data_IF_886858448080
#
_entry.id   IF_886858448080
#
_cell.length_a   1.000
_cell.length_b   1.000
_cell.length_c   1.000
_cell.angle_alpha   90.00
_cell.angle_beta   90.00
_cell.angle_gamma   90.00
#
_symmetry.space_group_name_H-M   'P 1'
#
loop_
_entity.id
_entity.type
_entity.pdbx_description
1 polymer ?
#
# COMPACT_ATOMS: atom_id res chain seq x y z
N UNK A 1 -46.82 -22.65 -50.62
CA UNK A 1 -45.77 -23.12 -50.13
C UNK A 1 -44.52 -22.27 -48.98
N UNK A 2 -44.13 -20.82 -49.91
CA UNK A 2 -43.79 -19.58 -49.78
C UNK A 2 -43.91 -19.40 -47.77
N UNK A 3 -45.15 -19.13 -47.52
CA UNK A 3 -45.81 -19.21 -45.92
C UNK A 3 -45.26 -19.40 -44.74
N UNK A 4 -44.64 -20.79 -44.78
CA UNK A 4 -43.83 -21.59 -44.38
C UNK A 4 -42.66 -21.42 -43.91
N UNK A 5 -41.71 -21.21 -44.86
CA UNK A 5 -40.79 -20.92 -44.78
C UNK A 5 -40.54 -19.48 -44.05
N UNK A 6 -41.39 -18.67 -44.30
CA UNK A 6 -40.79 -17.26 -43.91
C UNK A 6 -41.30 -17.05 -42.42
N UNK A 7 -42.33 -18.25 -41.80
CA UNK A 7 -42.41 -18.32 -40.73
C UNK A 7 -41.37 -19.18 -39.87
N UNK A 8 -40.93 -20.49 -40.43
CA UNK A 8 -39.86 -20.82 -39.91
C UNK A 8 -38.45 -19.95 -39.48
N UNK A 9 -38.23 -19.10 -40.61
CA UNK A 9 -37.36 -18.44 -40.36
C UNK A 9 -37.58 -17.26 -39.27
N UNK A 10 -38.80 -16.91 -39.33
CA UNK A 10 -39.51 -15.65 -38.27
C UNK A 10 -39.41 -16.47 -36.59
N UNK A 11 -39.76 -17.71 -36.67
CA UNK A 11 -39.18 -18.51 -35.25
C UNK A 11 -37.90 -18.80 -34.99
N UNK A 12 -36.91 -19.46 -35.64
CA UNK A 12 -36.28 -18.85 -35.44
C UNK A 12 -35.18 -18.17 -34.93
N UNK A 13 -35.48 -17.04 -35.75
CA UNK A 13 -35.02 -15.41 -35.31
C UNK A 13 -35.26 -15.15 -34.18
N UNK A 14 -36.95 -15.69 -33.95
CA UNK A 14 -37.26 -14.99 -32.16
C UNK A 14 -36.44 -15.94 -31.04
N UNK A 15 -36.48 -17.09 -31.51
CA UNK A 15 -35.79 -17.99 -30.39
C UNK A 15 -34.34 -17.53 -30.33
N UNK A 16 -33.17 -17.01 -31.06
CA UNK A 16 -32.11 -16.69 -31.06
C UNK A 16 -32.05 -15.06 -30.49
N UNK A 17 -33.31 -14.26 -30.49
CA UNK A 17 -33.31 -13.01 -30.21
C UNK A 17 -34.17 -13.70 -28.31
N UNK A 18 -34.59 -14.19 -28.24
CA UNK A 18 -34.97 -14.70 -26.88
C UNK A 18 -33.73 -15.26 -26.00
N UNK A 19 -32.51 -16.10 -26.95
CA UNK A 19 -31.62 -16.35 -26.09
C UNK A 19 -30.35 -15.35 -25.96
N UNK A 20 -30.54 -14.70 -26.71
CA UNK A 20 -29.87 -13.20 -26.88
C UNK A 20 -30.01 -12.74 -25.53
N UNK A 21 -31.54 -12.07 -25.42
CA UNK A 21 -32.18 -11.12 -24.16
C UNK A 21 -31.25 -12.01 -23.08
N UNK A 22 -31.79 -13.09 -22.79
CA UNK A 22 -31.45 -14.20 -21.36
C UNK A 22 -30.30 -14.06 -20.79
N UNK A 23 -28.95 -13.91 -22.38
CA UNK A 23 -27.77 -13.59 -22.17
C UNK A 23 -27.41 -12.67 -21.97
N UNK A 24 -27.85 -11.49 -21.72
CA UNK A 24 -27.96 -9.96 -21.72
C UNK A 24 -28.40 -9.87 -20.23
N UNK A 25 -29.48 -10.30 -20.28
CA UNK A 25 -30.19 -10.36 -18.72
C UNK A 25 -28.90 -10.78 -17.19
N UNK A 26 -28.50 -12.05 -17.77
CA UNK A 26 -27.76 -12.72 -16.89
C UNK A 26 -26.66 -12.19 -16.92
N UNK A 27 -26.06 -11.07 -18.02
CA UNK A 27 -24.68 -10.42 -18.25
C UNK A 27 -24.84 -9.52 -17.15
N UNK A 28 -26.21 -9.13 -17.15
CA UNK A 28 -26.29 -7.29 -16.32
C UNK A 28 -26.77 -7.97 -15.18
N UNK A 29 -27.24 -8.85 -14.74
CA UNK A 29 -27.61 -9.03 -13.20
C UNK A 29 -26.31 -9.77 -12.29
N UNK A 30 -25.20 -10.28 -13.09
CA UNK A 30 -23.64 -10.56 -12.44
C UNK A 30 -23.06 -9.10 -12.68
N UNK A 31 -23.35 -8.13 -13.80
CA UNK A 31 -22.76 -6.66 -13.67
C UNK A 31 -23.06 -6.54 -12.54
N UNK A 32 -24.01 -6.14 -12.00
CA UNK A 32 -24.69 -5.39 -11.06
C UNK A 32 -24.64 -5.90 -9.79
N UNK A 33 -24.66 -6.70 -9.14
CA UNK A 33 -24.04 -7.85 -8.41
C UNK A 33 -22.61 -7.62 -7.94
N UNK A 34 -22.35 -7.74 -8.78
CA UNK A 34 -20.52 -7.07 -8.94
C UNK A 34 -20.47 -5.70 -8.40
N UNK A 35 -20.82 -4.72 -8.77
CA UNK A 35 -20.94 -3.44 -9.05
C UNK A 35 -21.22 -2.71 -7.43
N UNK A 36 -22.34 -3.47 -7.16
CA UNK A 36 -23.12 -3.15 -5.77
C UNK A 36 -22.05 -3.72 -4.53
N UNK A 37 -20.70 -4.81 -4.54
CA UNK A 37 -19.94 -4.82 -3.92
C UNK A 37 -19.09 -3.41 -3.14
N UNK A 38 -18.88 -3.00 -2.19
CA UNK A 38 -17.39 -2.28 -1.76
C UNK A 38 -15.95 -2.86 -2.52
N UNK A 39 -15.34 -1.98 -3.55
CA UNK A 39 -14.21 -2.18 -3.49
C UNK A 39 -13.33 -1.21 -3.26
N UNK A 40 -12.62 -1.69 -1.73
CA UNK A 40 -11.78 -0.51 -1.43
C UNK A 40 -10.51 -0.52 -2.20
N UNK A 41 -9.81 0.23 -2.11
CA UNK A 41 -8.34 0.81 -3.45
C UNK A 41 -7.30 1.75 -2.21
N UNK A 42 -6.48 1.79 -2.11
CA UNK A 42 -5.43 2.91 -1.39
C UNK A 42 -4.79 4.18 -2.65
N UNK A 43 -5.26 5.14 -2.73
CA UNK A 43 -4.91 6.18 -3.67
C UNK A 43 -3.74 6.28 -3.84
N UNK A 44 -3.12 6.48 -5.16
CA UNK A 44 -2.24 7.55 -5.58
C UNK A 44 -2.49 8.52 -4.24
N UNK A 45 -1.08 8.97 -4.38
CA UNK A 45 -1.14 10.21 -3.55
C UNK A 45 0.31 10.85 -3.75
N UNK A 46 0.49 12.07 -4.10
CA UNK A 46 1.48 13.00 -3.99
C UNK A 46 2.02 13.76 -2.87
N UNK A 47 3.42 12.90 -2.93
CA UNK A 47 3.59 13.68 -1.16
C UNK A 47 4.67 14.49 -1.45
N UNK A 48 4.30 15.83 -0.64
CA UNK A 48 5.41 16.52 -0.18
C UNK A 48 5.76 16.25 1.19
N UNK A 49 7.26 15.88 1.49
CA UNK A 49 7.14 15.57 3.16
C UNK A 49 8.80 16.42 2.97
N UNK A 50 8.70 16.77 4.27
CA UNK A 50 10.33 16.86 4.68
C UNK A 50 11.11 15.87 4.72
N UNK A 51 12.10 15.92 3.68
CA UNK A 51 13.40 15.19 3.99
C UNK A 51 14.02 15.48 5.63
N UNK A 52 13.61 14.96 6.36
CA UNK A 52 13.98 14.81 7.62
C UNK A 52 15.53 14.42 7.69
N UNK A 53 16.36 15.33 6.81
CA UNK A 53 17.54 15.14 7.79
C UNK A 53 17.82 14.85 9.41
N UNK A 54 18.26 13.44 9.24
CA UNK A 54 18.38 12.59 10.37
C UNK A 54 19.63 13.26 11.50
N UNK A 55 19.93 14.44 11.67
CA UNK A 55 21.10 14.78 11.90
C UNK A 55 20.23 16.11 12.68
N UNK A 56 19.24 16.87 12.66
CA UNK A 56 18.62 17.97 13.28
C UNK A 56 18.14 17.99 14.43
N UNK A 57 17.80 16.58 14.85
CA UNK A 57 16.78 16.39 15.96
C UNK A 57 17.63 15.92 16.71
N UNK A 58 19.00 15.46 16.40
CA UNK A 58 19.66 14.14 17.45
C UNK A 58 20.11 14.48 18.48
N UNK A 59 20.06 15.82 18.61
CA UNK A 59 20.83 16.39 20.04
C UNK A 59 19.92 16.19 20.99
N UNK A 60 18.16 15.48 21.07
CA UNK A 60 17.52 15.55 21.92
C UNK A 60 17.21 14.24 22.78
N UNK A 61 17.50 14.49 24.06
CA UNK A 61 17.18 12.87 24.53
C UNK A 61 16.30 12.64 24.66
N UNK A 62 15.30 12.88 23.25
CA UNK A 62 13.96 12.48 23.25
C UNK A 62 13.96 11.13 22.58
N UNK A 63 13.74 10.38 23.16
CA UNK A 63 13.52 8.28 23.10
C UNK A 63 12.01 8.64 22.44
N UNK A 64 11.91 8.63 21.16
CA UNK A 64 10.61 8.10 20.65
C UNK A 64 10.43 7.36 19.42
N UNK A 65 9.55 6.02 18.86
CA UNK A 65 8.65 5.52 19.88
C UNK A 65 7.47 5.28 19.49
N UNK A 66 7.66 6.24 18.46
CA UNK A 66 5.75 5.89 17.48
C UNK A 66 6.22 4.78 16.26
N UNK A 67 4.92 4.23 16.31
CA UNK A 67 5.23 3.15 14.94
C UNK A 67 4.41 3.78 13.48
N UNK A 68 3.80 5.04 13.99
CA UNK A 68 3.29 6.19 12.75
C UNK A 68 3.87 6.98 12.37
N UNK A 69 4.08 7.26 11.60
CA UNK A 69 4.29 8.32 10.56
C UNK A 69 3.10 9.45 10.55
N UNK A 70 3.63 10.79 10.26
CA UNK A 70 2.49 11.86 10.08
C UNK A 70 1.79 12.06 8.64
N UNK A 71 2.65 11.21 7.82
CA UNK A 71 2.23 10.52 6.43
C UNK A 71 0.93 9.72 6.61
N UNK A 72 0.11 10.26 5.78
CA UNK A 72 -0.97 9.26 5.56
C UNK A 72 -1.25 9.52 4.15
N UNK A 73 -1.96 8.24 3.98
CA UNK A 73 -2.73 8.11 2.21
C UNK A 73 -3.86 8.11 2.65
N UNK A 74 -4.83 8.08 1.62
CA UNK A 74 -6.17 7.35 1.83
C UNK A 74 -6.88 6.27 0.70
N UNK A 75 -7.53 5.05 1.58
CA UNK A 75 -8.51 4.15 1.16
C UNK A 75 -9.48 4.81 0.47
N UNK A 76 -9.97 4.36 -0.61
CA UNK A 76 -10.71 4.79 -1.19
C UNK A 76 -12.05 3.51 -1.84
N UNK A 77 -13.18 4.00 -1.54
CA UNK A 77 -14.00 2.97 -2.29
C UNK A 77 -14.87 3.58 -3.39
N UNK A 78 -14.09 2.59 -4.55
CA UNK A 78 -14.53 2.71 -5.67
C UNK A 78 -16.24 1.79 -6.12
N UNK A 79 -16.33 0.66 -5.06
CA UNK A 79 -17.77 0.35 -5.24
C UNK A 79 -18.86 0.81 -4.68
N UNK A 80 -20.12 0.66 -5.39
CA UNK A 80 -21.60 1.18 -5.06
C UNK A 80 -22.46 1.01 -3.25
N UNK A 81 -21.61 -0.10 -3.03
CA UNK A 81 -22.05 -1.06 -1.75
C UNK A 81 -20.95 0.09 -0.28
N UNK A 82 -21.46 -0.16 0.77
CA UNK A 82 -20.62 0.23 1.64
C UNK A 82 -19.66 -0.94 1.81
N UNK A 83 -18.11 -0.37 2.88
CA UNK A 83 -17.90 -1.16 3.35
C UNK A 83 -17.35 -1.19 4.84
N UNK A 84 -17.67 -2.17 6.07
CA UNK A 84 -17.76 -1.57 7.32
C UNK A 84 -16.74 -2.31 8.00
N UNK A 85 -16.60 -2.23 9.16
CA UNK A 85 -15.73 -3.20 10.06
C UNK A 85 -14.33 -3.50 9.41
N UNK A 86 -13.58 -2.32 8.86
CA UNK A 86 -12.40 -2.06 8.28
C UNK A 86 -11.12 -2.38 8.91
N UNK A 87 -10.43 -3.45 8.60
CA UNK A 87 -9.12 -3.59 9.01
C UNK A 87 -7.73 -3.73 8.01
N UNK A 88 -7.29 -2.78 8.86
CA UNK A 88 -5.90 -2.53 7.19
C UNK A 88 -4.44 -3.13 8.34
N UNK A 89 -3.45 -3.84 7.70
CA UNK A 89 -2.50 -4.23 8.21
C UNK A 89 -1.24 -4.00 7.08
N UNK A 90 0.00 -3.78 7.57
CA UNK A 90 1.24 -3.67 6.58
C UNK A 90 2.38 -4.69 7.11
N UNK A 91 3.18 -4.98 6.33
CA UNK A 91 4.29 -5.69 5.64
C UNK A 91 5.23 -5.61 5.12
N UNK A 92 6.29 -5.24 5.24
CA UNK A 92 7.36 -5.02 4.43
C UNK A 92 7.90 -6.02 3.28
N UNK A 93 8.21 -5.96 2.27
CA UNK A 93 7.66 -7.28 1.46
C UNK A 93 9.21 -7.62 1.13
N UNK A 94 10.09 -6.89 0.60
CA UNK A 94 11.74 -6.68 0.28
C UNK A 94 12.60 -6.70 1.43
N UNK A 95 11.91 -6.93 2.69
CA UNK A 95 12.84 -6.57 4.07
C UNK A 95 14.50 -7.21 3.34
N UNK A 96 14.33 -8.65 3.25
CA UNK A 96 16.01 -9.15 3.62
C UNK A 96 16.74 -8.45 2.12
N UNK A 97 16.09 -7.80 1.03
CA UNK A 97 16.90 -7.01 0.30
C UNK A 97 17.56 -5.84 0.76
N UNK A 98 16.53 -4.90 1.42
CA UNK A 98 17.07 -4.06 2.29
C UNK A 98 18.11 -4.16 3.24
N UNK A 99 17.93 -5.47 3.75
CA UNK A 99 18.91 -5.61 5.11
C UNK A 99 20.25 -5.53 4.80
N UNK A 100 20.66 -6.59 3.33
CA UNK A 100 21.75 -6.82 2.91
C UNK A 100 22.71 -5.68 1.95
N UNK A 101 21.69 -5.02 1.40
CA UNK A 101 22.28 -3.83 0.89
C UNK A 101 22.66 -2.86 1.90
N UNK A 102 21.83 -2.41 3.42
CA UNK A 102 22.46 -2.08 4.45
C UNK A 102 23.78 -2.63 5.12
N UNK A 103 23.65 -4.01 5.00
CA UNK A 103 25.13 -4.37 5.41
C UNK A 103 26.77 -3.98 4.51
N UNK A 104 26.29 -4.27 3.48
CA UNK A 104 27.25 -3.91 2.39
C UNK A 104 27.68 -3.03 2.65
N UNK A 105 26.78 -2.24 3.01
CA UNK A 105 27.29 -0.51 3.12
C UNK A 105 27.80 -0.19 3.84
N UNK A 106 28.49 -0.78 4.71
CA UNK A 106 29.84 -0.70 6.14
C UNK A 106 30.78 -0.25 5.85
N UNK A 107 30.59 1.41 4.97
CA UNK A 107 31.93 2.10 4.73
C UNK A 107 32.87 2.03 5.62
N UNK A 108 33.94 1.76 5.24
CA UNK A 108 35.41 2.43 5.83
C UNK A 108 35.43 3.79 6.48
N UNK A 109 35.28 4.52 7.36
CA UNK A 109 35.70 5.57 8.02
C UNK A 109 35.00 6.97 7.76
N UNK A 110 33.90 6.52 7.09
CA UNK A 110 32.96 7.93 7.21
C UNK A 110 31.88 7.22 7.13
N UNK A 111 31.26 7.64 8.29
CA UNK A 111 29.59 8.19 8.28
C UNK A 111 28.85 7.41 7.25
N UNK A 112 27.86 6.72 8.33
CA UNK A 112 26.34 6.47 8.12
C UNK A 112 25.59 4.91 7.47
N UNK A 113 24.71 4.60 8.34
CA UNK A 113 23.80 3.07 8.29
C UNK A 113 24.67 2.12 8.93
N UNK A 114 23.88 1.06 10.25
CA UNK A 114 23.44 0.26 10.45
C UNK A 114 22.32 0.30 10.23
N UNK A 115 21.62 -1.12 8.99
CA UNK A 115 20.19 -1.76 9.43
C UNK A 115 20.99 -2.72 10.19
N UNK A 116 20.57 -2.87 11.56
CA UNK A 116 20.73 -3.77 12.31
C UNK A 116 19.79 -5.00 12.36
N UNK A 117 18.97 -5.26 11.61
CA UNK A 117 18.28 -6.49 11.93
C UNK A 117 18.00 -8.21 12.83
N UNK A 118 17.91 -7.98 13.43
CA UNK A 118 17.57 -8.70 14.44
C UNK A 118 17.94 -8.63 16.00
N UNK A 119 16.79 -8.10 16.61
CA UNK A 119 17.54 -8.08 18.00
C UNK A 119 16.35 -9.64 18.58
N UNK A 120 17.14 -10.24 18.95
CA UNK A 120 16.39 -11.52 20.23
C UNK A 120 14.96 -11.02 20.12
N UNK A 121 14.06 -10.18 20.28
CA UNK A 121 12.82 -9.83 20.64
C UNK A 121 11.96 -9.33 19.50
N UNK A 122 12.67 -8.84 18.66
CA UNK A 122 11.62 -8.08 17.76
C UNK A 122 12.68 -7.63 16.25
N UNK A 123 12.04 -7.36 15.14
CA UNK A 123 12.88 -6.96 14.21
C UNK A 123 12.96 -5.60 13.83
N UNK A 124 13.77 -5.05 13.81
CA UNK A 124 13.65 -3.53 13.19
C UNK A 124 14.75 -3.18 12.68
N UNK A 125 14.22 -1.87 12.07
CA UNK A 125 15.85 -1.24 11.08
C UNK A 125 16.25 -0.15 12.04
N UNK A 126 17.37 -0.23 12.31
CA UNK A 126 18.08 1.12 13.06
C UNK A 126 18.79 1.96 11.77
N UNK A 127 18.05 2.96 12.46
CA UNK A 127 19.22 4.59 11.60
C UNK A 127 20.22 5.22 12.58
N UNK A 128 21.32 5.40 12.31
CA UNK A 128 22.38 6.12 13.20
C UNK A 128 23.44 6.27 12.18
N UNK A 129 24.16 7.14 13.02
CA UNK A 129 25.57 8.02 12.41
C UNK A 129 26.67 8.08 14.21
N UNK A 130 27.40 7.57 13.27
CA UNK A 130 29.11 6.69 14.04
C UNK A 130 30.27 8.46 13.61
N UNK A 131 30.64 8.70 14.33
CA UNK A 131 31.37 10.19 14.31
C UNK A 131 33.07 9.47 14.22
N UNK A 132 33.03 8.12 14.54
CA UNK A 132 34.24 7.62 14.74
C UNK A 132 34.69 7.19 16.65
N UNK A 133 34.06 7.76 16.89
CA UNK A 133 34.20 8.04 18.90
C UNK A 133 33.05 6.70 18.92
N UNK A 134 32.52 6.26 18.80
CA UNK A 134 31.08 5.63 19.09
C UNK A 134 29.96 6.02 18.10
N UNK A 135 29.07 5.65 19.09
CA UNK A 135 27.67 5.73 17.97
C UNK A 135 26.75 7.05 18.77
N UNK A 136 26.85 7.92 18.11
CA UNK A 136 26.45 9.10 18.92
C UNK A 136 25.23 9.09 19.03
N UNK A 137 24.17 8.79 18.10
CA UNK A 137 22.93 8.90 18.42
C UNK A 137 22.25 7.31 16.99
N UNK A 138 21.07 6.74 17.07
CA UNK A 138 20.77 5.58 16.75
C UNK A 138 19.19 5.26 17.02
N UNK A 139 18.08 5.62 16.01
CA UNK A 139 16.59 5.19 16.13
C UNK A 139 16.28 3.86 15.30
N UNK A 140 15.54 3.07 16.05
CA UNK A 140 14.89 2.20 16.42
C UNK A 140 13.77 2.10 15.37
N UNK A 141 13.27 1.20 14.37
CA UNK A 141 11.90 1.22 13.39
C UNK A 141 11.96 0.07 13.63
N UNK A 142 10.28 -0.62 14.73
CA UNK A 142 9.99 -1.76 14.58
C UNK A 142 9.67 -2.26 13.38
N UNK A 143 9.49 -3.53 12.68
CA UNK A 143 8.99 -3.89 12.05
C UNK A 143 7.77 -5.02 11.70
N UNK A 144 7.16 -4.85 13.42
CA UNK A 144 5.91 -5.70 13.49
C UNK A 144 4.95 -4.84 12.55
N UNK A 145 4.25 -6.24 12.80
CA UNK A 145 2.83 -6.06 11.48
C UNK A 145 1.70 -4.96 12.61
N UNK A 146 1.51 -3.70 11.74
CA UNK A 146 0.75 -2.80 12.20
C UNK A 146 -0.63 -3.26 11.80
N UNK A 147 -1.34 -3.40 12.42
CA UNK A 147 -2.89 -3.55 12.26
C UNK A 147 -3.45 -2.29 12.98
N UNK A 148 -5.03 -1.93 12.32
CA UNK A 148 -5.57 -0.82 12.26
C UNK A 148 -7.33 -0.71 12.07
N UNK A 149 -7.90 -0.48 12.35
CA UNK A 149 -9.34 -0.36 12.10
C UNK A 149 -9.84 1.02 11.64
N UNK A 150 -10.26 0.77 10.87
CA UNK A 150 -11.05 2.60 10.08
C UNK A 150 -12.46 2.28 10.26
N UNK A 151 -13.42 2.96 10.56
CA UNK A 151 -14.87 3.44 10.12
C UNK A 151 -15.14 2.81 8.92
N UNK A 152 -16.74 2.86 8.84
CA UNK A 152 -16.91 2.78 7.56
C UNK A 152 -16.59 3.67 6.21
N UNK A 153 -17.01 3.40 4.90
CA UNK A 153 -16.65 3.77 3.79
C UNK A 153 -17.73 3.82 2.99
N UNK A 154 -18.66 5.02 2.95
CA UNK A 154 -19.62 4.75 2.03
C UNK A 154 -19.22 4.76 0.53
N UNK A 155 -19.85 4.72 -0.63
CA UNK A 155 -19.85 4.82 -1.94
C UNK A 155 -19.03 6.01 -2.16
N UNK A 156 -17.75 5.90 -2.91
CA UNK A 156 -16.76 6.63 -3.36
C UNK A 156 -16.73 7.78 -1.97
N UNK A 157 -16.55 7.66 -1.07
CA UNK A 157 -15.80 8.36 -0.05
C UNK A 157 -14.69 7.74 0.49
N UNK A 158 -13.86 8.40 0.80
CA UNK A 158 -12.27 7.85 1.15
C UNK A 158 -12.15 8.31 2.86
N UNK A 159 -11.17 7.58 3.29
CA UNK A 159 -10.84 7.73 4.45
C UNK A 159 -8.92 7.39 4.45
N UNK A 160 -8.92 8.83 5.47
CA UNK A 160 -6.99 8.69 5.51
C UNK A 160 -6.52 7.48 6.68
N UNK A 161 -5.73 6.83 6.22
CA UNK A 161 -4.73 5.67 7.01
C UNK A 161 -2.98 6.22 7.15
N UNK A 162 -2.96 5.70 8.34
CA UNK A 162 -1.31 6.71 8.54
C UNK A 162 -0.18 5.18 8.44
N UNK A 163 0.75 5.97 7.21
CA UNK A 163 1.72 5.19 6.99
C UNK A 163 3.00 4.75 8.00
N UNK A 164 3.31 3.51 8.17
CA UNK A 164 4.33 3.19 8.88
C UNK A 164 5.74 3.99 9.10
N UNK A 165 6.44 4.55 10.26
CA UNK A 165 7.51 5.10 10.28
C UNK A 165 8.64 4.84 9.43
N UNK A 166 8.75 3.52 9.68
CA UNK A 166 9.86 2.62 9.19
C UNK A 166 9.31 2.81 7.49
N UNK A 167 9.02 2.59 7.46
CA UNK A 167 8.45 2.90 5.78
C UNK A 167 8.85 4.02 4.70
N UNK A 168 8.43 5.19 5.78
CA UNK A 168 9.41 6.94 5.13
C UNK A 168 10.60 6.89 5.71
N UNK A 169 11.35 6.43 6.42
CA UNK A 169 12.27 6.04 7.52
C UNK A 169 13.70 5.92 5.91
N UNK A 170 13.42 4.46 5.69
CA UNK A 170 13.69 3.18 4.74
C UNK A 170 13.44 4.48 3.64
N UNK A 171 12.78 4.93 3.24
CA UNK A 171 12.84 6.08 1.99
C UNK A 171 13.83 7.08 2.11
N UNK A 172 13.34 7.80 3.07
CA UNK A 172 14.44 9.20 3.09
C UNK A 172 15.53 8.84 3.40
N UNK A 173 15.99 7.38 3.68
CA UNK A 173 17.89 7.41 3.48
C UNK A 173 17.74 7.04 2.07
N UNK A 174 17.02 6.07 1.51
CA UNK A 174 17.25 6.04 0.16
C UNK A 174 17.66 6.98 -0.80
N UNK A 175 17.11 8.07 -0.77
CA UNK A 175 16.74 9.75 -1.40
C UNK A 175 17.95 10.24 -1.17
N UNK A 176 18.59 10.13 0.06
CA UNK A 176 19.58 10.94 0.37
C UNK A 176 20.75 10.18 0.17
N UNK A 177 20.87 9.14 -0.09
CA UNK A 177 22.02 8.55 -0.31
C UNK A 177 21.78 8.07 -1.54
N UNK A 178 20.90 8.59 -2.46
CA UNK A 178 20.76 7.79 -4.04
C UNK A 178 22.18 7.91 -5.05
N UNK A 179 22.86 8.89 -4.91
CA UNK A 179 23.96 9.48 -5.72
C UNK A 179 25.23 7.89 -5.02
N UNK A 180 25.20 7.27 -4.40
CA UNK A 180 26.31 6.35 -3.51
C UNK A 180 26.14 5.34 -4.14
N UNK A 181 24.43 4.56 -4.44
CA UNK A 181 24.35 3.04 -4.41
C UNK A 181 23.17 2.87 -5.44
N UNK A 182 23.29 0.97 -5.49
CA UNK A 182 21.92 0.75 -5.87
C UNK A 182 20.52 1.47 -5.33
N UNK A 183 19.82 1.99 -5.40
CA UNK A 183 18.64 2.16 -4.54
C UNK A 183 17.31 0.76 -4.49
N UNK A 184 17.64 0.91 -3.34
CA UNK A 184 16.65 -0.55 -2.80
C UNK A 184 14.90 0.09 -2.89
N UNK A 185 14.05 0.07 -4.09
CA UNK A 185 12.20 0.52 -3.59
C UNK A 185 12.24 -0.37 -2.47
N UNK A 186 12.21 0.38 -0.97
CA UNK A 186 11.20 -0.58 -0.18
C UNK A 186 9.42 -0.86 -0.86
N UNK A 187 8.92 -2.05 -0.59
CA UNK A 187 7.77 -2.26 -0.97
C UNK A 187 6.90 -2.96 0.40
N UNK A 188 5.89 -2.23 0.65
CA UNK A 188 5.04 -2.02 1.82
C UNK A 188 3.60 -2.99 1.19
N UNK A 189 3.21 -4.04 1.55
CA UNK A 189 1.98 -4.68 1.28
C UNK A 189 1.14 -4.34 2.08
N UNK A 190 -0.22 -3.69 1.87
CA UNK A 190 -1.09 -3.57 2.50
C UNK A 190 -2.30 -4.73 2.14
N UNK A 191 -2.52 -5.25 3.07
CA UNK A 191 -3.78 -6.27 3.62
C UNK A 191 -5.09 -5.66 4.15
N UNK A 192 -5.97 -5.19 3.47
CA UNK A 192 -7.10 -4.98 4.14
C UNK A 192 -8.27 -5.83 4.28
N UNK A 193 -8.62 -5.60 5.36
CA UNK A 193 -9.80 -6.74 5.72
C UNK A 193 -11.32 -5.90 5.77
N UNK A 194 -12.36 -6.01 5.03
CA UNK A 194 -13.69 -5.30 5.32
C UNK A 194 -14.90 -6.30 5.01
N UNK A 195 -16.14 -5.87 6.07
CA UNK A 195 -17.01 -6.64 5.85
C UNK A 195 -17.92 -5.59 4.11
N UNK A 196 -19.22 -6.26 4.39
CA UNK A 196 -20.47 -5.65 3.02
C UNK A 196 -21.43 -5.22 4.06
N UNK A 197 -22.58 -5.05 3.50
CA UNK A 197 -23.30 -4.64 4.42
C UNK A 197 -24.58 -5.91 4.47
N UNK A 198 -24.12 -6.88 3.88
CA UNK A 198 -24.59 -8.15 4.09
C UNK A 198 -24.04 -9.17 5.12
N UNK A 199 -22.53 -8.27 5.54
CA UNK A 199 -22.09 -9.06 6.52
C UNK A 199 -20.59 -10.14 5.94
N UNK A 200 -20.87 -10.39 4.42
CA UNK A 200 -19.95 -11.27 3.87
C UNK A 200 -18.30 -10.56 4.15
N UNK A 201 -17.60 -11.42 4.58
CA UNK A 201 -15.79 -10.32 4.58
C UNK A 201 -15.27 -10.84 3.25
N UNK A 202 -14.52 -9.59 3.30
CA UNK A 202 -13.33 -9.80 1.87
C UNK A 202 -12.08 -9.13 2.22
N UNK A 203 -10.98 -9.81 2.08
CA UNK A 203 -9.76 -9.68 1.69
C UNK A 203 -8.79 -9.64 -0.02
N UNK A 204 -8.73 -7.72 0.47
CA UNK A 204 -7.74 -7.62 -1.11
C UNK A 204 -6.19 -6.63 -0.25
N UNK A 205 -5.18 -7.29 -1.41
CA UNK A 205 -3.71 -6.84 -1.13
C UNK A 205 -3.08 -5.96 -1.72
N UNK A 206 -2.36 -4.87 -1.34
CA UNK A 206 -2.24 -4.09 -2.58
C UNK A 206 -0.17 -4.17 -2.28
N UNK A 207 0.51 -3.89 -2.98
CA UNK A 207 2.33 -3.32 -2.93
C UNK A 207 2.00 -1.59 -2.95
N UNK A 208 2.21 -0.97 -2.14
CA UNK A 208 2.52 0.39 -2.03
C UNK A 208 4.01 0.73 -2.37
N UNK A 209 4.57 1.56 -2.72
CA UNK A 209 5.82 1.88 -3.18
C UNK A 209 6.27 3.14 -3.63
N UNK A 210 7.01 3.95 -3.54
CA UNK A 210 7.51 5.64 -4.13
C UNK A 210 7.49 5.20 -5.52
N UNK A 211 6.91 6.32 -6.33
CA UNK A 211 7.96 6.69 -7.51
C UNK A 211 9.26 6.75 -7.77
N UNK A 212 9.92 6.76 -8.76
CA UNK A 212 11.22 6.70 -9.10
C UNK A 212 11.34 8.29 -9.44
N UNK A 213 10.66 8.93 -9.99
CA UNK A 213 10.60 10.11 -9.90
C UNK A 213 10.27 10.98 -9.17
N UNK A 214 11.08 11.37 -8.72
CA UNK A 214 10.86 12.39 -7.38
C UNK A 214 11.58 13.63 -7.05
N UNK A 215 11.54 15.32 -7.13
CA UNK A 215 12.31 16.19 -6.77
C UNK A 215 12.54 16.62 -5.64
N UNK A 216 13.87 16.67 -5.24
CA UNK A 216 14.22 17.76 -3.83
C UNK A 216 15.11 19.03 -3.60
N UNK A 217 14.11 19.47 -3.50
CA UNK A 217 14.39 21.15 -2.82
C UNK A 217 14.82 21.54 -1.47
N UNK A 218 15.89 21.49 -1.64
CA UNK A 218 16.52 22.02 0.11
C UNK A 218 16.07 20.58 1.21
N UNK A 219 15.41 20.69 1.83
CA UNK A 219 15.26 19.51 2.91
C UNK A 219 14.09 18.91 2.92
N UNK A 220 13.24 19.11 1.25
CA UNK A 220 11.91 18.53 0.98
C UNK A 220 12.00 17.36 -0.25
N UNK A 221 11.27 16.63 -0.24
CA UNK A 221 11.19 16.08 -1.14
C UNK A 221 10.28 15.70 -1.40
N UNK A 222 9.48 15.85 -3.24
CA UNK A 222 8.78 15.95 -4.02
C UNK A 222 8.38 14.39 -4.92
N UNK A 223 7.22 13.52 -4.01
CA UNK A 223 7.17 12.21 -5.24
C UNK A 223 5.58 11.97 -4.76
N UNK A 224 5.24 10.34 -5.87
CA UNK A 224 4.19 9.63 -5.48
C UNK A 224 4.27 8.40 -4.88
N UNK A 225 3.03 8.32 -4.18
CA UNK A 225 2.87 6.83 -3.57
C UNK A 225 1.88 5.84 -4.81
N UNK A 226 2.50 5.24 -5.04
CA UNK A 226 2.32 4.08 -5.57
C UNK A 226 1.30 2.73 -5.41
N UNK A 227 0.62 2.58 -5.99
CA UNK A 227 -0.22 1.22 -5.65
C UNK A 227 0.07 0.13 -6.71
N UNK A 228 -0.13 -1.62 -6.49
CA UNK A 228 -0.44 -2.39 -7.41
C UNK A 228 -1.18 -3.38 -6.96
N UNK A 229 -2.34 -3.39 -7.50
CA UNK A 229 -2.72 -5.19 -6.96
C UNK A 229 -2.36 -6.13 -6.65
N UNK A 230 -2.11 -7.19 -5.61
CA UNK A 230 -1.21 -7.93 -5.77
C UNK A 230 -2.26 -9.29 -5.78
N UNK A 231 -3.62 -9.01 -4.95
CA UNK A 231 -4.96 -10.48 -5.20
C UNK A 231 -5.82 -9.50 -5.93
N UNK A 232 -6.80 -10.37 -6.32
CA UNK A 232 -8.40 -9.53 -6.50
C UNK A 232 -9.32 -9.66 -5.05
N UNK A 233 -9.90 -8.88 -5.25
CA UNK A 233 -11.26 -9.18 -4.25
C UNK A 233 -11.17 -10.43 -3.87
N UNK A 234 -11.11 -10.92 -2.62
CA UNK A 234 -11.62 -12.77 -2.12
C UNK A 234 -12.39 -12.22 -1.18
N UNK A 235 -13.67 -12.58 -1.05
CA UNK A 235 -14.35 -13.18 -0.33
C UNK A 235 -13.26 -14.63 0.41
N UNK A 236 -13.57 -14.34 1.88
CA UNK A 236 -13.24 -14.94 3.09
C UNK A 236 -14.71 -15.71 3.83
N UNK A 237 -14.32 -16.36 4.28
CA UNK A 237 -14.82 -17.20 5.29
C UNK A 237 -15.20 -16.43 6.64
#
# INVERSE_FOLDING_TARGET
MENNIVGVIGSISAAIAAIASLVTIFLQIRKDTISQKPMLMPKIKYINTELNLYYSDWDSNNKLGNKNSDTVIEIVNLGKGTAIDITYSYELVNKQEIINNAKNESFNNEKLFFAHINTKDYEAVTMGYNNGEGYECSNDYRLEKFIKTVDLINSYESKQIFLPSYFIAIQNFNILFQQRNKFIKPMLKVKIIYKDINLNMYEIKYNLFLSQSFKVSGKRYETSILNKRIQKMKKIK
#
